data_IF_897427010326
#
_entry.id   IF_897427010326
#
_cell.length_a   1.000
_cell.length_b   1.000
_cell.length_c   1.000
_cell.angle_alpha   90.00
_cell.angle_beta   90.00
_cell.angle_gamma   90.00
#
_symmetry.space_group_name_H-M   'P 1'
#
loop_
_entity.id
_entity.type
_entity.pdbx_description
1 polymer ?
#
# COMPACT_ATOMS: atom_id res chain seq x y z
N UNK A 1 -11.23 15.80 3.12
CA UNK A 1 -9.76 15.41 3.39
C UNK A 1 -9.17 15.32 2.30
N UNK A 2 -7.72 15.91 2.02
CA UNK A 2 -7.33 15.10 1.13
C UNK A 2 -6.37 14.58 1.38
N UNK A 3 -5.96 13.40 1.08
CA UNK A 3 -5.08 12.28 1.19
C UNK A 3 -3.77 12.40 0.32
N UNK A 4 -2.66 11.72 1.17
CA UNK A 4 -1.64 12.02 0.32
C UNK A 4 -1.42 11.14 -0.83
N UNK A 5 -2.07 9.90 -0.78
CA UNK A 5 -1.87 9.39 -2.10
C UNK A 5 -3.57 10.02 -2.73
N UNK A 6 -2.76 10.16 -4.38
CA UNK A 6 -3.36 11.26 -5.12
C UNK A 6 -4.72 10.24 -6.22
N UNK A 7 -3.54 9.84 -6.76
CA UNK A 7 -3.88 8.15 -7.78
C UNK A 7 -3.73 6.92 -7.33
N UNK A 8 -4.64 6.37 -7.63
CA UNK A 8 -3.88 4.75 -7.70
C UNK A 8 -4.30 4.15 -9.04
N UNK A 9 -2.97 3.82 -9.39
CA UNK A 9 -3.11 3.18 -11.23
C UNK A 9 -3.37 1.52 -10.62
N UNK A 10 -3.75 0.61 -11.25
CA UNK A 10 -4.10 -0.74 -11.40
C UNK A 10 -3.24 -1.02 -13.21
N UNK A 11 -2.43 -1.68 -13.15
CA UNK A 11 -1.71 -2.22 -14.53
C UNK A 11 -1.51 -3.48 -14.30
N UNK A 12 -1.99 -4.65 -15.39
CA UNK A 12 -2.66 -5.88 -15.73
C UNK A 12 -1.52 -6.47 -16.61
N UNK A 13 -1.01 -7.64 -16.70
CA UNK A 13 -0.58 -8.52 -18.10
C UNK A 13 -1.48 -8.42 -19.16
N UNK A 14 -1.06 -8.24 -20.10
CA UNK A 14 -1.81 -8.09 -21.47
C UNK A 14 -2.16 -9.74 -21.61
N UNK A 15 -2.90 -10.02 -22.65
CA UNK A 15 -3.54 -11.08 -22.89
C UNK A 15 -1.62 -12.33 -23.35
N UNK A 16 -1.06 -11.59 -23.86
CA UNK A 16 0.53 -12.05 -24.41
C UNK A 16 1.59 -12.26 -22.81
N UNK A 17 1.01 -11.62 -22.11
CA UNK A 17 2.14 -11.01 -20.44
C UNK A 17 3.33 -10.72 -21.10
N UNK A 18 3.46 -9.92 -21.75
CA UNK A 18 4.24 -9.02 -22.46
C UNK A 18 4.64 -7.66 -21.82
N UNK A 19 3.38 -7.19 -22.19
CA UNK A 19 2.95 -5.73 -21.13
C UNK A 19 2.37 -5.62 -20.21
N UNK A 20 1.95 -4.76 -19.69
CA UNK A 20 0.89 -4.26 -18.32
C UNK A 20 0.37 -3.32 -19.54
N UNK A 21 -1.22 -3.58 -19.29
CA UNK A 21 -1.76 -2.53 -19.91
C UNK A 21 -3.01 -1.90 -18.38
N UNK A 22 -3.50 -0.73 -18.72
CA UNK A 22 -4.08 -0.12 -17.77
C UNK A 22 -5.63 -0.91 -17.57
N UNK A 23 -5.49 -1.57 -16.17
CA UNK A 23 -6.44 -2.19 -15.63
C UNK A 23 -7.96 -1.30 -14.56
N UNK A 24 -7.35 0.34 -14.44
CA UNK A 24 -8.22 0.86 -13.63
C UNK A 24 -7.43 1.87 -12.87
N UNK A 25 -8.56 2.61 -12.23
CA UNK A 25 -7.96 4.08 -11.36
C UNK A 25 -8.69 4.11 -10.14
N UNK A 26 -7.94 4.92 -8.97
CA UNK A 26 -8.93 5.49 -8.44
C UNK A 26 -8.54 7.31 -8.36
N UNK A 27 -9.14 7.73 -8.47
CA UNK A 27 -8.75 9.13 -8.76
C UNK A 27 -9.59 10.63 -8.06
N UNK A 28 -9.70 11.74 -7.98
CA UNK A 28 -10.43 12.89 -7.59
C UNK A 28 -10.37 13.51 -9.62
N UNK A 29 -11.67 14.11 -9.39
CA UNK A 29 -11.75 14.74 -10.89
C UNK A 29 -10.55 15.56 -11.67
N UNK A 30 -9.99 16.20 -10.75
CA UNK A 30 -8.56 16.75 -10.91
C UNK A 30 -7.60 16.45 -11.68
N UNK A 31 -7.58 14.95 -11.27
CA UNK A 31 -6.55 13.80 -13.02
C UNK A 31 -7.42 13.59 -13.71
N UNK A 32 -8.60 13.88 -14.09
CA UNK A 32 -9.08 13.34 -15.39
C UNK A 32 -7.69 13.61 -16.33
N UNK A 33 -7.29 14.17 -16.71
CA UNK A 33 -6.27 14.59 -17.79
C UNK A 33 -5.47 13.40 -17.90
N UNK A 34 -4.37 13.51 -16.63
CA UNK A 34 -3.56 12.69 -16.26
C UNK A 34 -3.69 11.07 -16.66
N UNK A 35 -5.25 10.68 -16.09
CA UNK A 35 -5.28 9.22 -16.03
C UNK A 35 -6.02 9.42 -17.32
N UNK A 36 -6.52 9.85 -18.52
CA UNK A 36 -6.61 9.61 -19.95
C UNK A 36 -5.49 9.46 -20.61
N UNK A 37 -4.37 9.88 -20.08
CA UNK A 37 -3.04 9.58 -21.14
C UNK A 37 -2.36 8.22 -20.30
N UNK A 38 -2.99 7.71 -18.81
CA UNK A 38 -2.42 6.60 -18.50
C UNK A 38 -3.77 5.38 -19.34
N UNK A 39 -4.62 5.66 -19.30
CA UNK A 39 -5.25 4.89 -20.19
C UNK A 39 -4.89 4.03 -21.98
N UNK A 40 -4.09 4.94 -21.89
CA UNK A 40 -3.49 5.08 -23.32
C UNK A 40 -1.83 4.32 -23.16
N UNK A 41 -1.42 4.20 -21.98
CA UNK A 41 0.14 3.62 -21.98
C UNK A 41 0.16 2.45 -22.06
N UNK A 42 1.49 1.76 -22.29
CA UNK A 42 1.90 0.70 -22.16
C UNK A 42 3.13 0.48 -21.23
N UNK A 43 3.11 -0.32 -20.87
CA UNK A 43 4.74 -0.82 -20.21
C UNK A 43 5.30 -2.13 -20.46
N UNK A 44 6.46 -2.54 -21.30
CA UNK A 44 6.81 -3.24 -21.61
C UNK A 44 7.85 -3.94 -19.56
N UNK A 45 8.26 -5.22 -20.01
CA UNK A 45 8.98 -5.58 -19.05
C UNK A 45 10.35 -4.83 -18.55
N UNK A 46 10.56 -4.52 -16.97
CA UNK A 46 10.99 -3.26 -17.22
C UNK A 46 11.34 -1.92 -17.60
N UNK A 47 10.02 -1.63 -18.14
CA UNK A 47 9.83 -0.35 -19.00
C UNK A 47 9.11 0.64 -17.82
N UNK A 48 9.32 1.66 -17.36
CA UNK A 48 8.89 2.84 -16.49
C UNK A 48 8.68 2.16 -15.10
N UNK A 49 7.81 2.76 -14.55
CA UNK A 49 7.82 2.95 -12.87
C UNK A 49 6.75 0.85 -12.58
N UNK A 50 5.81 0.65 -13.30
CA UNK A 50 5.48 -0.55 -13.42
C UNK A 50 5.90 -1.55 -14.21
N UNK A 51 6.55 -1.48 -15.06
CA UNK A 51 7.57 -2.48 -15.48
C UNK A 51 8.70 -2.98 -14.70
N UNK A 52 9.49 -1.41 -14.09
CA UNK A 52 10.53 -1.75 -13.03
C UNK A 52 10.26 -2.55 -11.97
N UNK A 53 8.68 -2.65 -11.27
CA UNK A 53 8.30 -3.66 -10.06
C UNK A 53 8.13 -5.05 -10.61
N UNK A 54 7.48 -5.15 -11.91
CA UNK A 54 7.86 -5.84 -12.07
C UNK A 54 8.86 -6.77 -12.65
N UNK A 55 9.76 -6.40 -13.58
CA UNK A 55 11.20 -6.66 -13.30
C UNK A 55 11.93 -6.92 -11.94
N UNK A 56 12.21 -6.47 -11.25
CA UNK A 56 12.37 -6.42 -9.31
C UNK A 56 11.85 -7.60 -8.85
N UNK A 57 10.82 -7.93 -9.25
CA UNK A 57 9.85 -8.76 -8.33
C UNK A 57 9.53 -8.74 -7.13
N UNK A 58 9.78 -7.06 -6.61
CA UNK A 58 9.30 -6.50 -5.12
C UNK A 58 9.17 -5.11 -5.37
N UNK A 59 8.35 -3.85 -4.28
CA UNK A 59 8.28 -3.28 -4.75
C UNK A 59 9.06 -1.65 -4.81
N UNK A 60 8.88 -0.45 -5.21
CA UNK A 60 9.81 -0.18 -6.15
C UNK A 60 9.14 1.75 -5.57
N UNK A 61 10.05 2.43 -5.05
CA UNK A 61 9.37 3.64 -4.54
C UNK A 61 10.65 4.69 -5.41
N UNK A 62 9.91 5.42 -6.08
CA UNK A 62 10.21 6.06 -6.66
C UNK A 62 10.42 8.24 -5.79
N UNK A 63 11.00 8.56 -5.83
CA UNK A 63 11.32 9.76 -5.35
C UNK A 63 10.77 10.82 -6.13
N UNK A 64 11.52 10.54 -7.10
CA UNK A 64 11.48 12.46 -7.93
C UNK A 64 10.97 11.59 -9.76
N UNK A 65 10.26 12.36 -10.48
CA UNK A 65 10.24 12.16 -11.51
C UNK A 65 11.25 12.48 -12.49
N UNK A 66 11.75 13.74 -12.36
CA UNK A 66 12.61 14.50 -12.94
C UNK A 66 13.66 13.55 -13.10
N UNK A 67 14.38 13.98 -14.79
CA UNK A 67 15.42 12.72 -14.73
C UNK A 67 15.27 11.43 -14.55
N UNK A 68 14.21 10.41 -14.46
CA UNK A 68 14.17 9.61 -14.31
C UNK A 68 13.37 8.65 -14.95
N UNK A 69 13.58 7.04 -14.84
CA UNK A 69 12.76 6.38 -15.75
C UNK A 69 11.09 6.50 -15.95
N UNK A 70 10.60 7.04 -15.30
CA UNK A 70 9.06 7.40 -15.22
C UNK A 70 8.89 7.86 -16.04
N UNK A 71 7.33 7.24 -16.90
CA UNK A 71 7.01 7.40 -17.86
C UNK A 71 5.60 8.86 -17.48
N UNK A 72 5.39 9.71 -18.98
CA UNK A 72 4.39 10.78 -18.08
C UNK A 72 4.88 11.65 -17.51
N UNK A 73 5.53 12.34 -17.39
CA UNK A 73 6.46 13.06 -16.45
C UNK A 73 5.92 14.19 -16.27
N UNK A 74 6.15 14.81 -17.91
CA UNK A 74 4.83 16.39 -17.70
C UNK A 74 4.08 16.40 -17.70
N UNK A 75 2.99 15.27 -17.38
CA UNK A 75 1.73 15.41 -17.21
C UNK A 75 1.43 14.87 -15.92
N UNK A 76 2.32 14.32 -15.31
CA UNK A 76 2.21 14.08 -13.70
C UNK A 76 2.85 15.48 -12.81
N UNK A 77 3.42 15.86 -13.78
CA UNK A 77 4.27 17.51 -13.20
C UNK A 77 2.79 18.10 -13.01
N UNK A 78 2.47 18.47 -14.44
CA UNK A 78 1.02 19.26 -14.44
C UNK A 78 -0.02 19.00 -13.54
N UNK A 79 0.13 17.98 -13.47
CA UNK A 79 -1.32 17.55 -11.72
C UNK A 79 -0.31 17.57 -10.87
N UNK A 80 0.42 18.05 -10.60
CA UNK A 80 1.14 18.08 -9.33
C UNK A 80 1.88 16.94 -8.52
N UNK A 81 1.74 15.79 -9.31
CA UNK A 81 1.78 14.57 -8.64
C UNK A 81 4.02 14.63 -8.83
N UNK A 82 4.57 13.98 -7.50
CA UNK A 82 5.50 14.13 -7.13
C UNK A 82 6.95 12.83 -6.96
N UNK A 83 5.84 11.63 -6.43
CA UNK A 83 6.19 10.59 -6.91
C UNK A 83 5.67 9.21 -6.43
N UNK A 84 6.19 8.36 -6.65
CA UNK A 84 5.17 7.03 -7.02
C UNK A 84 5.91 5.58 -6.48
N UNK A 85 4.73 4.70 -6.07
CA UNK A 85 5.40 3.44 -5.45
C UNK A 85 4.76 2.35 -6.17
N UNK A 86 5.61 1.39 -6.30
CA UNK A 86 4.75 0.46 -7.57
C UNK A 86 4.87 -1.06 -6.22
N UNK A 87 3.45 -1.26 -6.31
CA UNK A 87 3.46 -2.53 -5.53
C UNK A 87 3.16 -3.79 -6.05
N UNK A 88 3.74 -4.38 -6.91
CA UNK A 88 3.57 -5.84 -7.61
C UNK A 88 3.11 -7.13 -6.76
N UNK A 89 1.95 -7.34 -7.03
CA UNK A 89 1.48 -8.78 -7.17
C UNK A 89 1.28 -9.83 -7.47
N UNK A 90 2.31 -11.08 -7.04
CA UNK A 90 2.26 -11.99 -7.46
C UNK A 90 2.07 -13.27 -6.88
N UNK A 91 1.59 -14.39 -7.96
CA UNK A 91 1.15 -15.70 -7.45
C UNK A 91 2.25 -16.28 -7.51
N UNK A 92 3.14 -17.48 -7.20
CA UNK A 92 4.07 -17.84 -7.19
C UNK A 92 5.10 -16.79 -8.09
N UNK A 93 5.14 -17.24 -9.49
CA UNK A 93 6.51 -16.72 -10.08
C UNK A 93 5.74 -15.64 -11.38
N UNK A 94 4.33 -15.67 -11.23
CA UNK A 94 2.95 -14.85 -12.37
C UNK A 94 2.69 -13.61 -11.69
N UNK A 95 3.37 -12.50 -12.28
CA UNK A 95 2.47 -11.11 -11.87
C UNK A 95 0.92 -11.44 -12.17
N UNK A 96 -0.04 -11.38 -11.54
CA UNK A 96 -1.08 -11.17 -11.57
C UNK A 96 -1.77 -9.70 -11.50
N UNK A 97 -0.82 -8.44 -11.41
CA UNK A 97 -0.57 -6.71 -11.20
C UNK A 97 0.35 -6.23 -10.69
N UNK A 98 0.75 -4.90 -11.11
CA UNK A 98 0.96 -3.90 -10.29
C UNK A 98 -0.02 -2.75 -10.16
N UNK A 99 -0.27 -2.67 -8.86
CA UNK A 99 -0.59 -1.11 -8.51
C UNK A 99 0.59 -0.06 -8.13
N UNK A 100 0.30 1.02 -8.75
CA UNK A 100 0.76 2.21 -8.44
C UNK A 100 0.30 3.10 -7.73
N UNK A 101 0.81 4.10 -6.34
CA UNK A 101 0.47 4.74 -6.10
C UNK A 101 0.97 5.98 -6.67
N UNK A 102 0.03 6.84 -6.89
CA UNK A 102 1.04 8.32 -7.41
C UNK A 102 0.57 9.15 -5.95
N UNK A 103 1.35 10.25 -5.47
CA UNK A 103 1.15 11.05 -4.11
C UNK A 103 1.81 12.31 -5.14
N UNK A 104 1.27 13.29 -4.24
CA UNK A 104 1.63 14.78 -5.09
C UNK A 104 2.25 15.69 -3.74
N UNK A 105 2.67 16.82 -4.28
CA UNK A 105 3.59 17.49 -3.07
C UNK A 105 2.66 18.56 -2.93
N UNK A 106 2.30 18.33 -2.13
CA UNK A 106 1.39 19.40 -0.80
C UNK A 106 2.37 19.48 0.30
N UNK A 107 3.47 20.50 0.39
CA UNK A 107 4.57 21.00 1.01
C UNK A 107 3.87 21.07 2.33
N UNK A 108 2.75 21.07 3.14
CA UNK A 108 2.31 20.85 4.22
C UNK A 108 2.11 19.31 4.71
N UNK A 109 2.69 17.85 3.51
CA UNK A 109 2.58 16.24 4.09
C UNK A 109 3.52 16.32 4.35
N UNK A 110 2.71 15.93 5.72
CA UNK A 110 3.61 14.85 6.93
C UNK A 110 3.23 13.23 7.08
N UNK A 111 4.29 12.49 6.78
CA UNK A 111 3.78 10.95 6.57
C UNK A 111 5.50 10.16 5.88
N UNK A 112 5.05 9.26 5.73
CA UNK A 112 6.07 8.90 5.10
C UNK A 112 6.03 7.08 4.41
N UNK A 113 6.48 6.60 3.07
CA UNK A 113 6.30 5.53 2.80
C UNK A 113 7.64 5.11 2.46
N UNK A 114 8.12 4.03 3.02
CA UNK A 114 9.54 3.46 3.04
C UNK A 114 9.65 2.29 2.76
N UNK A 115 10.49 1.65 2.15
CA UNK A 115 11.16 0.44 1.20
C UNK A 115 12.52 -0.22 2.27
N UNK A 116 12.02 -1.23 3.51
CA UNK A 116 13.19 -1.80 3.86
C UNK A 116 13.54 -3.44 3.12
N UNK A 117 14.38 -3.68 3.36
CA UNK A 117 15.22 -4.90 2.88
C UNK A 117 15.72 -5.71 3.55
N UNK A 118 15.66 -7.12 3.88
CA UNK A 118 16.73 -7.72 4.64
C UNK A 118 17.49 -8.18 3.49
N UNK A 119 18.90 -8.59 3.28
CA UNK A 119 20.25 -8.81 2.93
C UNK A 119 20.48 -10.14 3.50
N UNK A 120 19.89 -11.19 3.38
CA UNK A 120 20.47 -12.35 4.52
C UNK A 120 22.16 -12.58 4.31
N UNK A 121 22.89 -12.24 3.31
CA UNK A 121 23.67 -12.51 3.24
C UNK A 121 25.04 -11.97 3.71
N UNK A 122 24.20 -10.31 3.86
CA UNK A 122 24.73 -9.23 4.63
C UNK A 122 24.46 -8.83 5.85
N UNK A 123 23.19 -8.85 6.72
CA UNK A 123 23.10 -8.61 7.28
C UNK A 123 21.52 -9.33 7.89
N UNK A 124 21.83 -9.91 9.50
CA UNK A 124 20.18 -10.56 9.96
C UNK A 124 19.07 -9.04 10.34
N UNK A 125 19.58 -8.08 10.58
CA UNK A 125 18.34 -6.81 10.00
C UNK A 125 18.33 -6.27 8.49
N UNK A 126 16.48 -6.00 8.73
CA UNK A 126 16.71 -4.76 7.74
C UNK A 126 17.20 -3.51 7.72
N UNK A 127 17.66 -3.18 6.61
CA UNK A 127 17.93 -1.83 6.31
C UNK A 127 16.88 -0.73 5.00
N UNK A 128 17.17 0.33 5.03
CA UNK A 128 16.47 1.20 4.42
C UNK A 128 16.82 0.91 2.77
N UNK A 129 15.99 0.41 1.96
CA UNK A 129 16.17 0.84 0.68
C UNK A 129 16.03 2.41 -0.46
N UNK A 130 14.55 2.90 0.17
CA UNK A 130 14.54 4.05 -0.35
C UNK A 130 13.10 4.36 0.26
N UNK A 131 12.69 5.38 0.48
CA UNK A 131 12.06 6.14 0.95
C UNK A 131 11.42 7.50 0.66
N UNK A 132 9.87 7.73 0.86
CA UNK A 132 9.74 9.22 0.40
C UNK A 132 9.08 9.81 1.92
N UNK A 133 9.48 10.93 2.57
CA UNK A 133 9.21 11.51 3.54
C UNK A 133 8.95 13.06 3.52
N UNK A 134 8.12 13.76 2.40
CA UNK A 134 7.78 14.68 2.40
C UNK A 134 8.14 15.68 2.65
N UNK A 135 8.04 16.84 3.34
CA UNK A 135 9.08 17.72 4.30
C UNK A 135 9.94 17.43 5.55
N UNK A 136 9.46 16.23 5.55
CA UNK A 136 10.16 15.26 7.31
C UNK A 136 12.04 14.93 6.98
N UNK A 137 12.60 16.01 6.74
CA UNK A 137 14.15 15.68 6.62
C UNK A 137 14.54 15.18 7.79
N UNK A 138 14.46 15.11 8.97
CA UNK A 138 15.28 14.76 10.16
C UNK A 138 14.65 13.38 10.08
N UNK A 139 13.04 13.20 10.28
CA UNK A 139 12.89 11.73 9.94
C UNK A 139 13.15 11.06 9.02
N UNK A 140 13.61 11.44 7.84
CA UNK A 140 13.82 10.51 6.36
C UNK A 140 15.89 10.49 6.92
N UNK A 141 16.31 11.26 7.62
CA UNK A 141 17.78 10.82 7.78
C UNK A 141 18.12 9.70 9.23
N UNK A 142 17.08 9.76 10.36
CA UNK A 142 17.04 8.97 11.10
C UNK A 142 16.60 7.68 10.51
N UNK A 143 15.75 7.81 9.52
CA UNK A 143 15.46 6.37 8.62
C UNK A 143 16.65 5.26 8.17
N UNK A 144 17.13 6.30 7.12
CA UNK A 144 18.58 5.99 6.34
C UNK A 144 19.78 5.35 7.20
N UNK A 145 19.96 5.97 8.53
CA UNK A 145 20.90 5.15 9.35
C UNK A 145 20.04 4.35 10.60
N UNK A 146 18.75 3.95 10.57
CA UNK A 146 18.11 3.07 11.41
C UNK A 146 19.07 1.07 10.43
N UNK A 147 18.32 0.89 11.44
CA UNK A 147 18.75 -0.98 11.11
C UNK A 147 17.11 -1.44 11.74
N UNK A 148 16.73 -2.85 11.46
CA UNK A 148 15.58 -3.17 12.37
C UNK A 148 15.89 -4.87 12.43
N UNK A 149 15.85 -5.36 13.19
CA UNK A 149 16.06 -6.69 13.70
C UNK A 149 14.83 -7.03 13.41
N UNK A 150 14.68 -8.36 13.11
CA UNK A 150 13.36 -9.36 13.00
C UNK A 150 12.83 -9.35 14.04
N UNK A 151 11.53 -8.74 14.16
CA UNK A 151 10.50 -8.96 15.19
C UNK A 151 10.47 -7.31 15.58
N UNK A 152 11.43 -6.98 15.36
CA UNK A 152 11.53 -5.15 16.45
C UNK A 152 11.22 -4.06 15.81
N UNK A 153 10.85 -2.95 15.78
CA UNK A 153 9.56 -1.86 14.97
C UNK A 153 9.03 -2.26 14.36
N UNK A 154 7.97 -1.49 13.84
CA UNK A 154 7.27 -2.17 12.21
C UNK A 154 7.85 -2.67 11.16
N UNK A 155 9.11 -2.15 10.32
CA UNK A 155 9.15 -3.57 9.25
C UNK A 155 9.74 -4.39 10.40
N UNK A 156 10.68 -4.84 11.07
CA UNK A 156 10.85 -6.47 11.38
C UNK A 156 9.74 -6.79 11.85
N UNK A 157 8.73 -6.32 12.58
CA UNK A 157 7.61 -7.30 12.98
C UNK A 157 6.85 -7.69 11.70
N UNK A 158 6.65 -7.00 10.63
CA UNK A 158 6.20 -7.57 9.67
C UNK A 158 6.68 -8.44 9.17
N UNK A 159 8.30 -7.90 8.94
CA UNK A 159 8.77 -9.41 8.82
C UNK A 159 8.87 -10.82 9.42
N UNK A 160 8.80 -10.45 10.58
CA UNK A 160 8.57 -11.62 11.56
C UNK A 160 7.41 -12.46 11.78
N UNK A 161 6.33 -11.41 10.98
CA UNK A 161 5.24 -12.08 11.18
C UNK A 161 4.72 -12.68 9.57
N UNK A 162 5.38 -12.13 8.76
CA UNK A 162 5.17 -12.58 6.95
C UNK A 162 3.51 -11.96 6.68
N UNK A 163 2.83 -11.29 7.71
CA UNK A 163 1.51 -11.04 7.77
C UNK A 163 1.81 -9.26 7.51
N UNK A 164 1.12 -9.00 6.71
CA UNK A 164 0.66 -7.16 6.96
C UNK A 164 0.45 -6.92 8.45
N UNK A 165 0.37 -5.24 8.95
CA UNK A 165 0.13 -4.80 10.35
C UNK A 165 0.04 -4.15 10.66
N UNK A 166 -1.20 -3.85 11.16
CA UNK A 166 -1.14 -2.22 11.52
C UNK A 166 -0.41 -1.75 13.08
N UNK A 167 0.01 -0.96 12.80
CA UNK A 167 0.32 -0.22 14.37
C UNK A 167 -0.63 1.20 14.67
N UNK A 168 -1.24 0.95 16.04
CA UNK A 168 -1.94 2.66 16.43
C UNK A 168 -0.84 2.86 17.69
N UNK A 169 -0.90 4.56 17.41
CA UNK A 169 -0.47 5.40 18.52
C UNK A 169 1.24 4.87 18.23
N UNK A 170 1.42 4.92 17.66
CA UNK A 170 3.20 4.46 17.18
C UNK A 170 3.84 5.33 17.94
N UNK A 171 4.35 6.17 18.14
CA UNK A 171 5.15 7.18 18.90
C UNK A 171 4.55 6.83 20.48
N UNK A 172 3.68 5.62 21.15
CA UNK A 172 3.78 5.22 22.34
C UNK A 172 3.75 3.79 22.54
N UNK A 173 4.36 3.36 21.20
CA UNK A 173 4.52 2.08 21.10
C UNK A 173 5.96 1.75 21.41
N UNK A 174 6.01 0.74 22.75
CA UNK A 174 6.98 0.65 23.06
C UNK A 174 7.76 -0.50 21.82
N UNK A 175 9.11 -0.07 22.23
CA UNK A 175 10.63 -0.18 20.73
C UNK A 175 10.24 0.50 19.55
N UNK A 176 9.26 1.51 19.44
CA UNK A 176 9.87 2.33 18.26
C UNK A 176 11.08 2.97 18.27
N UNK A 177 11.73 3.04 17.54
CA UNK A 177 13.33 3.60 17.64
C UNK A 177 13.33 5.16 17.11
N UNK A 178 12.43 5.68 16.76
CA UNK A 178 12.39 6.70 16.16
C UNK A 178 10.81 7.79 16.80
N UNK A 179 10.88 7.32 17.87
CA UNK A 179 9.39 8.09 18.19
C UNK A 179 8.90 9.10 18.29
N UNK A 180 10.58 9.99 19.11
CA UNK A 180 10.68 11.42 19.30
C UNK A 180 10.33 12.24 17.98
N UNK A 181 10.87 11.90 16.92
CA UNK A 181 10.67 12.14 15.89
C UNK A 181 9.39 12.44 14.94
N UNK A 182 8.78 10.64 14.99
CA UNK A 182 7.56 10.61 14.33
C UNK A 182 6.30 11.20 15.34
N UNK A 183 6.64 11.88 16.59
CA UNK A 183 5.47 12.17 17.38
C UNK A 183 5.47 13.63 17.12
N UNK A 184 7.26 14.39 16.83
CA UNK A 184 7.23 15.47 16.57
C UNK A 184 6.40 15.96 14.86
N UNK A 185 6.62 15.23 14.04
CA UNK A 185 6.06 15.56 12.84
C UNK A 185 4.36 14.49 13.11
N UNK A 186 3.86 14.18 14.08
CA UNK A 186 2.23 13.56 14.46
C UNK A 186 2.51 12.28 13.73
N UNK A 187 3.08 11.33 13.40
CA UNK A 187 2.83 9.81 12.83
C UNK A 187 2.55 9.29 13.70
N UNK A 188 0.69 8.82 13.62
CA UNK A 188 0.19 8.27 14.27
C UNK A 188 -0.05 6.64 14.31
N UNK A 189 -0.01 6.48 12.73
CA UNK A 189 -0.60 5.80 12.30
C UNK A 189 0.36 4.34 11.57
N UNK A 190 0.97 3.32 11.59
CA UNK A 190 1.79 2.59 10.36
C UNK A 190 1.29 1.33 9.65
N UNK A 191 1.53 1.16 8.91
CA UNK A 191 0.90 -0.22 8.16
C UNK A 191 2.17 -0.92 7.22
N UNK A 192 2.51 -2.04 7.69
CA UNK A 192 3.45 -2.42 7.09
C UNK A 192 3.36 -3.92 6.05
N UNK A 193 3.35 -3.96 4.66
CA UNK A 193 3.16 -4.85 3.67
C UNK A 193 4.24 -5.58 3.61
N UNK A 194 4.34 -6.86 3.98
CA UNK A 194 5.71 -7.83 3.19
C UNK A 194 5.61 -8.37 2.21
N UNK A 195 6.35 -8.28 1.30
CA UNK A 195 6.40 -9.16 0.40
C UNK A 195 8.00 -10.08 0.00
N UNK A 196 7.86 -11.33 0.17
CA UNK A 196 8.93 -12.59 0.11
C UNK A 196 9.24 -13.25 -0.84
N UNK A 197 10.47 -12.74 -1.13
CA UNK A 197 11.01 -13.64 -2.58
C UNK A 197 12.34 -14.63 -2.09
N UNK A 198 12.50 -16.21 -2.34
CA UNK A 198 12.90 -16.88 -1.97
C UNK A 198 13.06 -16.11 -0.32
N UNK A 199 14.60 -16.63 0.15
CA UNK A 199 14.54 -16.21 1.13
C UNK A 199 14.68 -14.70 1.72
N UNK A 200 14.96 -13.74 0.65
CA UNK A 200 14.63 -11.77 0.92
C UNK A 200 13.31 -11.60 1.70
N UNK A 201 12.99 -10.87 2.01
CA UNK A 201 12.65 -10.46 2.66
C UNK A 201 12.37 -8.55 2.60
N UNK A 202 11.19 -8.09 1.65
CA UNK A 202 10.86 -6.50 1.45
C UNK A 202 9.61 -6.16 2.53
N UNK A 203 9.29 -5.04 3.08
CA UNK A 203 8.97 -4.39 3.84
C UNK A 203 8.32 -2.75 3.36
N UNK A 204 7.47 -2.64 2.91
CA UNK A 204 6.76 -1.48 2.49
C UNK A 204 6.20 -1.04 3.59
N UNK A 205 6.13 0.26 4.30
CA UNK A 205 5.66 0.79 5.51
C UNK A 205 5.38 1.79 4.86
N UNK A 206 4.04 2.54 5.27
CA UNK A 206 3.06 3.38 5.49
C UNK A 206 2.72 3.88 6.67
N UNK A 207 3.58 5.21 6.77
CA UNK A 207 3.43 6.29 7.97
C UNK A 207 2.69 7.48 7.96
N UNK A 208 1.41 7.00 8.51
CA UNK A 208 0.28 8.21 8.29
C UNK A 208 0.28 8.92 9.88
N UNK A 209 0.58 10.40 9.19
CA UNK A 209 0.15 11.39 10.20
C UNK A 209 -1.51 11.86 10.66
N UNK A 210 -1.75 12.59 11.53
CA UNK A 210 -3.00 12.87 11.34
C UNK A 210 -3.53 14.24 10.54
N UNK A 211 -2.56 14.66 10.28
CA UNK A 211 -2.94 16.14 9.38
C UNK A 211 -3.02 15.92 7.94
N UNK A 212 -2.30 14.86 7.43
CA UNK A 212 -2.06 14.26 6.49
C UNK A 212 -2.15 12.71 6.21
N UNK A 213 -3.21 11.81 6.41
CA UNK A 213 -3.42 10.59 6.25
C UNK A 213 -2.59 10.15 4.99
N UNK A 214 -2.44 9.17 4.79
CA UNK A 214 -2.10 8.44 3.80
C UNK A 214 -3.37 7.55 3.12
N UNK A 215 -4.20 7.46 4.08
CA UNK A 215 -5.72 6.69 4.13
C UNK A 215 -6.67 7.03 4.92
N UNK A 216 -7.52 7.19 5.18
CA UNK A 216 -8.90 7.77 5.70
C UNK A 216 -8.96 6.36 7.00
N UNK A 217 -8.58 5.11 6.45
CA UNK A 217 -8.95 3.90 7.33
C UNK A 217 -8.02 2.50 6.25
N UNK A 218 -7.64 1.77 7.19
CA UNK A 218 -7.01 0.35 7.34
C UNK A 218 -7.61 -0.93 8.30
N UNK A 219 -8.07 -1.79 6.87
CA UNK A 219 -8.51 -2.61 7.53
C UNK A 219 -7.64 -4.14 6.86
N UNK A 220 -7.17 -5.25 7.72
CA UNK A 220 -6.86 -6.04 7.07
C UNK A 220 -7.61 -7.41 7.90
N UNK A 221 -7.77 -8.57 6.61
CA UNK A 221 -9.08 -9.31 6.25
C UNK A 221 -8.05 -10.23 6.33
N UNK A 222 -8.06 -11.69 6.76
CA UNK A 222 -7.33 -13.04 7.20
C UNK A 222 -8.76 -14.15 6.81
N UNK A 223 -7.95 -15.07 6.06
CA UNK A 223 -8.85 -16.23 6.35
C UNK A 223 -9.17 -17.09 7.30
N UNK A 224 -10.57 -17.51 7.53
CA UNK A 224 -10.50 -18.62 8.72
C UNK A 224 -9.53 -19.61 8.59
N UNK A 225 -9.39 -20.55 9.20
CA UNK A 225 -8.57 -21.82 9.62
C UNK A 225 -9.55 -23.03 8.24
N UNK A 226 -10.81 -23.02 8.26
CA UNK A 226 -11.46 -23.57 7.10
C UNK A 226 -11.45 -23.28 5.70
N UNK A 227 -10.56 -22.08 5.34
CA UNK A 227 -10.61 -21.02 4.22
C UNK A 227 -12.18 -20.84 3.62
N UNK A 228 -13.29 -20.82 3.99
CA UNK A 228 -14.26 -20.63 3.66
C UNK A 228 -14.92 -18.95 3.70
N UNK A 229 -14.26 -18.12 4.85
CA UNK A 229 -14.74 -16.66 4.84
C UNK A 229 -13.65 -15.70 5.45
N UNK A 230 -13.44 -14.71 5.22
CA UNK A 230 -12.56 -14.13 5.61
C UNK A 230 -13.15 -13.66 6.89
N UNK A 231 -12.17 -13.10 7.93
CA UNK A 231 -12.67 -12.42 9.27
C UNK A 231 -11.17 -11.16 8.99
N UNK A 232 -12.57 -10.34 10.00
CA UNK A 232 -11.77 -9.19 10.53
C UNK A 232 -10.77 -9.23 11.30
N UNK A 233 -8.85 -9.02 10.82
CA UNK A 233 -8.13 -9.10 11.91
C UNK A 233 -7.52 -7.92 12.45
N UNK A 234 -7.85 -6.78 12.02
CA UNK A 234 -7.34 -5.82 12.76
C UNK A 234 -7.24 -4.58 11.71
N UNK A 235 -7.51 -3.11 12.36
CA UNK A 235 -7.54 -2.03 11.48
C UNK A 235 -8.06 -0.95 11.90
N UNK A 236 -7.26 0.91 11.54
CA UNK A 236 -7.69 1.63 12.42
C UNK A 236 -8.33 2.49 11.00
N UNK A 237 -8.40 3.54 11.75
CA UNK A 237 -9.72 4.74 11.24
C UNK A 237 -9.58 6.23 11.67
N UNK A 238 -9.59 6.83 10.84
CA UNK A 238 -9.05 8.09 11.18
C UNK A 238 -10.01 8.96 12.21
N UNK A 239 -12.03 8.62 11.90
CA UNK A 239 -12.85 8.97 13.09
C UNK A 239 -12.87 8.15 14.04
N UNK A 240 -11.63 7.36 14.79
CA UNK A 240 -11.75 6.56 15.71
C UNK A 240 -12.94 5.67 16.27
N UNK A 241 -12.86 5.32 15.01
CA UNK A 241 -14.06 4.08 15.46
C UNK A 241 -13.88 2.75 15.86
N UNK A 242 -14.34 2.23 16.88
CA UNK A 242 -13.69 0.91 17.34
C UNK A 242 -14.00 -0.03 15.76
N UNK A 243 -13.56 -0.51 15.06
CA UNK A 243 -13.49 -1.68 13.99
C UNK A 243 -13.82 -3.15 14.80
N UNK A 244 -13.05 -3.12 15.45
CA UNK A 244 -13.25 -4.30 16.17
C UNK A 244 -14.38 -5.18 16.74
N UNK A 245 -15.11 -3.88 17.59
CA UNK A 245 -16.61 -4.12 17.93
C UNK A 245 -17.33 -4.00 16.33
N UNK A 246 -17.13 -3.42 15.41
CA UNK A 246 -18.00 -3.25 14.30
C UNK A 246 -17.91 -4.50 13.46
N UNK A 247 -17.07 -5.05 13.22
CA UNK A 247 -17.12 -6.25 12.58
C UNK A 247 -16.74 -7.51 13.77
N UNK A 248 -17.08 -7.71 14.93
CA UNK A 248 -17.49 -8.35 15.72
C UNK A 248 -18.94 -9.87 15.09
N UNK A 249 -18.07 -10.71 14.95
CA UNK A 249 -18.85 -11.83 14.29
C UNK A 249 -19.18 -12.01 12.59
N UNK A 250 -18.99 -10.30 12.22
CA UNK A 250 -18.69 -10.10 10.78
C UNK A 250 -17.87 -10.88 9.49
N UNK A 251 -18.32 -11.47 8.50
CA UNK A 251 -17.59 -12.45 7.56
C UNK A 251 -17.61 -11.83 6.42
N UNK A 252 -16.70 -11.61 5.19
CA UNK A 252 -16.90 -11.55 4.01
C UNK A 252 -16.66 -12.81 3.63
N UNK A 253 -17.62 -13.89 2.59
CA UNK A 253 -17.27 -14.62 1.64
C UNK A 253 -16.70 -14.33 0.27
N UNK A 254 -16.05 -15.78 -0.13
CA UNK A 254 -15.41 -15.51 -1.28
C UNK A 254 -16.02 -15.34 -2.55
N UNK A 255 -15.63 -13.86 -3.04
CA UNK A 255 -16.03 -13.25 -4.23
C UNK A 255 -17.38 -12.07 -3.78
N UNK A 256 -17.56 -11.84 -2.39
CA UNK A 256 -18.16 -10.93 -2.03
C UNK A 256 -18.02 -9.24 -1.62
N UNK A 257 -18.32 -8.45 -2.86
CA UNK A 257 -17.27 -7.13 -2.93
C UNK A 257 -16.18 -6.81 -3.00
N UNK A 258 -15.29 -6.00 -3.06
CA UNK A 258 -14.07 -5.95 -3.18
C UNK A 258 -13.26 -6.46 -2.56
N UNK A 259 -13.27 -6.89 -1.28
CA UNK A 259 -12.12 -8.05 -0.32
C UNK A 259 -11.97 -9.36 -0.74
N UNK A 260 -13.68 -9.78 -0.57
CA UNK A 260 -14.14 -10.93 -1.35
C UNK A 260 -14.01 -11.32 -2.93
N UNK A 261 -13.54 -10.47 -3.52
CA UNK A 261 -13.18 -10.60 -4.89
C UNK A 261 -12.30 -10.79 -5.21
N UNK A 262 -10.95 -9.86 -4.40
CA UNK A 262 -9.64 -9.93 -4.08
C UNK A 262 -9.29 -11.59 -3.78
N UNK A 263 -10.11 -12.08 -3.15
CA UNK A 263 -9.85 -13.86 -2.52
C UNK A 263 -10.21 -13.97 -3.62
N UNK A 264 -11.06 -14.36 -4.33
CA UNK A 264 -11.88 -15.01 -5.49
C UNK A 264 -10.65 -14.94 -6.35
N UNK A 265 -9.99 -14.09 -6.80
CA UNK A 265 -8.85 -14.12 -8.00
C UNK A 265 -7.40 -13.95 -7.82
N UNK A 266 -7.10 -13.69 -6.29
CA UNK A 266 -5.77 -12.96 -6.21
C UNK A 266 -5.13 -11.23 -6.96
N UNK A 267 -6.57 -11.12 -7.37
CA UNK A 267 -6.05 -9.35 -8.41
C UNK A 267 -6.35 -8.57 -7.36
N UNK A 268 -5.48 -7.40 -7.10
CA UNK A 268 -5.99 -6.18 -6.28
C UNK A 268 -7.32 -5.72 -7.10
N UNK A 269 -7.97 -4.96 -6.25
CA UNK A 269 -9.41 -3.90 -6.86
C UNK A 269 -9.23 -2.90 -6.04
N UNK A 270 -9.57 -2.31 -7.22
CA UNK A 270 -10.18 -0.19 -7.16
C UNK A 270 -12.04 -0.36 -7.20
N UNK A 271 -12.53 0.25 -5.96
CA UNK A 271 -13.90 0.40 -6.39
C UNK A 271 -13.88 2.06 -6.15
N UNK A 272 -14.34 2.42 -6.71
CA UNK A 272 -14.66 3.87 -6.88
C UNK A 272 -15.59 3.99 -6.26
N UNK A 273 -16.77 3.37 -6.52
CA UNK A 273 -18.36 3.81 -5.78
C UNK A 273 -18.50 2.57 -4.66
N UNK A 274 -18.53 2.90 -3.53
CA UNK A 274 -18.55 1.71 -2.69
C UNK A 274 -20.03 1.80 -2.25
N UNK A 275 -20.92 2.75 -2.93
CA UNK A 275 -22.68 1.81 -3.40
C UNK A 275 -23.16 1.06 -4.00
N UNK A 276 -21.85 0.24 -4.44
CA UNK A 276 -22.09 -0.93 -5.42
C UNK A 276 -21.52 -2.26 -5.02
N UNK A 277 -21.07 -1.85 -4.33
CA UNK A 277 -20.13 -3.19 -3.09
C UNK A 277 -21.23 -3.62 -2.07
N UNK A 278 -21.68 -4.33 -1.79
CA UNK A 278 -22.90 -4.90 -1.25
C UNK A 278 -21.92 -5.55 0.38
N UNK A 279 -20.95 -5.64 0.47
CA UNK A 279 -20.39 -6.25 1.45
C UNK A 279 -20.78 -5.36 3.01
N UNK A 280 -20.33 -6.14 3.98
CA UNK A 280 -20.46 -5.63 5.13
C UNK A 280 -19.84 -4.16 5.16
N UNK A 281 -18.42 -4.41 5.38
CA UNK A 281 -17.35 -4.03 5.07
C UNK A 281 -17.71 -2.25 3.92
N UNK A 282 -17.83 -2.52 3.01
CA UNK A 282 -18.46 -1.50 2.27
C UNK A 282 -19.57 -0.51 2.93
N UNK A 283 -20.63 -1.38 3.27
CA UNK A 283 -21.82 -0.49 4.15
C UNK A 283 -21.20 0.55 5.25
N UNK A 284 -20.15 -0.40 6.12
CA UNK A 284 -19.60 0.38 7.22
C UNK A 284 -18.84 1.63 7.02
N UNK A 285 -18.16 1.32 5.88
CA UNK A 285 -16.92 2.46 5.43
C UNK A 285 -18.18 3.73 5.18
N UNK A 286 -18.99 3.34 3.80
CA UNK A 286 -20.30 4.31 3.59
C UNK A 286 -20.59 5.14 4.69
N UNK A 287 -20.67 4.50 5.71
CA UNK A 287 -21.70 5.07 7.16
C UNK A 287 -20.51 5.84 7.80
N UNK A 288 -19.31 5.81 7.73
CA UNK A 288 -18.06 6.99 8.15
C UNK A 288 -17.70 7.77 7.03
N UNK A 289 -18.94 7.95 5.60
CA UNK A 289 -18.29 8.92 4.69
C UNK A 289 -17.25 8.92 3.63
N UNK A 290 -16.66 7.54 3.88
CA UNK A 290 -15.81 6.64 3.15
C UNK A 290 -16.51 6.09 1.73
N UNK A 291 -16.11 6.41 0.38
CA UNK A 291 -16.68 5.93 -0.81
C UNK A 291 -15.44 5.21 -1.88
N UNK A 292 -14.57 5.40 -1.64
CA UNK A 292 -13.55 4.36 -2.73
C UNK A 292 -12.73 3.48 -1.78
N UNK A 293 -12.27 2.28 -1.69
CA UNK A 293 -11.63 1.79 -1.45
C UNK A 293 -10.23 0.85 -2.72
N UNK A 294 -9.23 0.73 -2.06
CA UNK A 294 -8.22 -0.07 -2.73
C UNK A 294 -8.41 -1.30 -1.49
N UNK A 295 -8.32 -2.87 -2.29
CA UNK A 295 -8.08 -3.82 -1.87
C UNK A 295 -6.50 -4.47 -2.78
N UNK A 296 -6.00 -4.67 -1.42
CA UNK A 296 -4.57 -5.84 -1.97
C UNK A 296 -4.50 -7.06 -1.48
N UNK A 297 -3.98 -7.82 -2.07
CA UNK A 297 -3.93 -8.90 -1.91
C UNK A 297 -2.65 -9.54 -1.32
N UNK A 298 -2.24 -10.03 0.06
CA UNK A 298 -0.85 -10.08 0.67
C UNK A 298 -1.21 -12.10 0.30
N UNK A 299 -0.56 -12.35 -1.00
CA UNK A 299 0.01 -13.70 -0.91
C UNK A 299 1.30 -14.19 -1.07
N UNK A 300 1.25 -15.81 -0.63
CA UNK A 300 2.51 -16.19 -0.38
C UNK A 300 2.06 -17.93 -1.35
N UNK A 301 3.54 -18.43 -1.75
CA UNK A 301 2.93 -19.57 -2.34
C UNK A 301 1.76 -19.83 -2.92
N UNK A 302 1.25 -19.19 -3.72
CA UNK A 302 -0.11 -18.83 -4.49
C UNK A 302 -1.75 -18.84 -3.63
N UNK A 303 -1.34 -19.11 -2.57
CA UNK A 303 -2.05 -18.58 -1.02
C UNK A 303 -2.74 -17.11 -0.96
N UNK A 304 -3.31 -17.03 -0.88
CA UNK A 304 -3.96 -15.74 -0.28
C UNK A 304 -3.59 -15.75 1.28
N UNK A 305 -3.04 -14.94 1.94
CA UNK A 305 -2.69 -14.59 3.24
C UNK A 305 -3.10 -13.61 4.29
N UNK A 306 -4.03 -12.76 3.20
CA UNK A 306 -4.63 -11.67 3.99
C UNK A 306 -5.35 -10.66 3.11
N UNK A 307 -5.91 -9.60 2.88
CA UNK A 307 -6.68 -8.98 2.25
C UNK A 307 -6.09 -7.58 3.01
N UNK A 308 -5.21 -6.63 2.40
CA UNK A 308 -5.22 -5.00 3.00
C UNK A 308 -6.13 -4.46 2.30
N UNK A 309 -6.88 -3.79 3.03
CA UNK A 309 -8.08 -2.72 2.07
C UNK A 309 -8.01 -1.17 2.87
N UNK A 310 -7.65 -0.41 2.13
CA UNK A 310 -7.74 1.26 2.49
C UNK A 310 -8.44 1.69 1.90
N UNK A 311 -9.00 3.02 2.71
CA UNK A 311 -10.22 3.17 1.82
C UNK A 311 -9.89 5.13 1.95
N UNK A 312 -10.27 5.60 0.99
CA UNK A 312 -9.82 7.30 0.72
C UNK A 312 -10.92 8.28 0.96
#
# INVERSE_FOLDING_TARGET
>A
MKTFIRVVELWVPDKTRTRLEFGGSLHSGEFTEFNAVSENALFAYDEGLPGKAWASGHPVILTEFANSYFKRTDEAREAGLTCGVALPVFAGEFLMAVMVLLCGDDRKHVGAIELWHNDPDRSHEMALVDGYYGTADMFEFNSRHTKFPRGFGLPGRTWKAGMPLIIKELHNAKGFLRGEEASEIGINCGVGIPYTTGDQTWVVTFLSAQATPIARRFEIWVPNEARSALLFDSGDCSEQSDLATLYAAKTIRRGEGSIGGVWATGMPALTEHLKQDQSIAAALARASGMNQVVALPVIENARLKAVLAWYL
#
